data_IF_612938039590
#
_entry.id   IF_612938039590
#
_cell.length_a   1.000
_cell.length_b   1.000
_cell.length_c   1.000
_cell.angle_alpha   90.00
_cell.angle_beta   90.00
_cell.angle_gamma   90.00
#
_symmetry.space_group_name_H-M   'P 1'
#
loop_
_entity.id
_entity.type
_entity.pdbx_description
1 polymer ?
#
# COMPACT_ATOMS: atom_id res chain seq x y z
N UNK A 1 -23.52 19.80 -19.70
CA UNK A 1 -23.74 20.18 -21.34
C UNK A 1 -24.54 18.17 -22.02
N UNK A 2 -24.91 18.67 -22.47
CA UNK A 2 -26.02 16.92 -23.10
C UNK A 2 -24.73 16.19 -24.36
N UNK A 3 -24.31 15.63 -24.51
CA UNK A 3 -23.58 15.13 -25.05
C UNK A 3 -24.05 13.22 -25.95
N UNK A 4 -23.89 13.16 -26.84
CA UNK A 4 -23.93 11.60 -26.87
C UNK A 4 -23.02 10.72 -27.34
N UNK A 5 -22.15 9.95 -27.10
CA UNK A 5 -21.26 9.74 -26.93
C UNK A 5 -21.14 7.97 -27.12
N UNK A 6 -20.81 7.18 -28.00
CA UNK A 6 -20.43 5.80 -28.08
C UNK A 6 -19.92 5.06 -26.74
N UNK A 7 -19.58 4.23 -26.24
CA UNK A 7 -19.32 3.51 -25.76
C UNK A 7 -19.40 1.72 -26.32
N UNK A 8 -18.12 1.72 -25.89
CA UNK A 8 -17.77 -0.26 -25.61
C UNK A 8 -18.79 -1.05 -25.14
N UNK A 9 -18.99 -2.44 -25.79
CA UNK A 9 -19.92 -2.70 -24.48
C UNK A 9 -19.36 -3.26 -23.36
N UNK A 10 -17.95 -3.45 -22.95
CA UNK A 10 -17.73 -3.98 -21.72
C UNK A 10 -17.41 -2.50 -20.89
N UNK A 11 -17.20 -1.38 -21.00
CA UNK A 11 -17.26 -0.22 -20.57
C UNK A 11 -18.88 0.09 -20.36
N UNK A 12 -19.50 -0.09 -21.19
CA UNK A 12 -21.19 0.04 -20.77
C UNK A 12 -21.53 -0.60 -19.84
N UNK A 13 -21.28 -1.76 -19.61
CA UNK A 13 -21.23 -3.02 -18.74
C UNK A 13 -20.57 -3.08 -17.77
N UNK A 14 -19.49 -2.38 -17.47
CA UNK A 14 -18.98 -1.88 -16.56
C UNK A 14 -19.15 -0.59 -15.68
N UNK A 15 -19.85 -0.03 -16.47
CA UNK A 15 -20.01 1.62 -15.52
C UNK A 15 -21.77 1.24 -15.20
N UNK A 16 -22.11 0.34 -15.53
CA UNK A 16 -23.99 -0.12 -15.07
C UNK A 16 -24.06 -0.89 -14.21
N UNK A 17 -22.49 -1.96 -13.63
CA UNK A 17 -22.38 -3.00 -12.61
C UNK A 17 -21.62 -1.66 -11.96
N UNK A 18 -21.20 -0.75 -11.99
CA UNK A 18 -20.52 0.16 -10.62
C UNK A 18 -21.86 1.11 -10.29
N UNK A 19 -22.85 1.44 -11.04
CA UNK A 19 -23.96 2.60 -10.57
C UNK A 19 -24.85 1.54 -9.98
N UNK A 20 -25.31 0.08 -10.34
CA UNK A 20 -26.03 -0.53 -9.41
C UNK A 20 -25.36 -0.88 -7.83
N UNK A 21 -23.90 -1.15 -8.02
CA UNK A 21 -23.31 -1.46 -6.68
C UNK A 21 -23.43 -0.36 -5.99
N UNK A 22 -22.99 0.80 -6.46
CA UNK A 22 -22.82 2.04 -5.92
C UNK A 22 -24.42 3.00 -5.66
N UNK A 23 -25.42 2.08 -5.59
CA UNK A 23 -26.70 2.74 -5.42
C UNK A 23 -26.55 4.14 -6.02
N UNK A 24 -26.50 4.13 -7.07
CA UNK A 24 -25.79 6.04 -7.77
C UNK A 24 -26.65 6.20 -9.47
N UNK A 25 -27.23 6.66 -9.61
CA UNK A 25 -27.69 7.02 -10.84
C UNK A 25 -26.57 6.86 -12.28
N UNK A 26 -26.63 6.19 -13.57
CA UNK A 26 -25.90 5.84 -13.96
C UNK A 26 -25.07 6.96 -14.82
N UNK A 27 -25.72 8.25 -14.82
CA UNK A 27 -25.11 9.51 -15.20
C UNK A 27 -24.49 10.46 -13.94
N UNK A 28 -24.55 9.74 -12.88
CA UNK A 28 -22.88 10.16 -11.82
C UNK A 28 -22.23 9.47 -12.02
N UNK A 29 -22.07 8.19 -12.11
CA UNK A 29 -21.06 6.87 -12.13
C UNK A 29 -20.41 7.54 -13.51
N UNK A 30 -20.95 7.97 -14.80
CA UNK A 30 -20.20 7.97 -15.96
C UNK A 30 -19.41 9.68 -15.45
N UNK A 31 -20.29 10.45 -15.08
CA UNK A 31 -19.42 12.13 -14.81
C UNK A 31 -18.33 11.33 -13.85
N UNK A 32 -18.70 10.95 -12.87
CA UNK A 32 -17.56 10.84 -11.54
C UNK A 32 -16.13 10.31 -12.40
N UNK A 33 -16.34 9.17 -12.95
CA UNK A 33 -15.62 8.33 -13.51
C UNK A 33 -14.51 9.15 -14.84
N UNK A 34 -15.47 9.76 -15.71
CA UNK A 34 -14.73 10.81 -16.73
C UNK A 34 -13.75 11.75 -15.66
N UNK A 35 -14.50 12.53 -14.76
CA UNK A 35 -13.68 13.17 -13.74
C UNK A 35 -12.66 12.68 -12.93
N UNK A 36 -12.82 11.53 -12.72
CA UNK A 36 -11.27 10.97 -11.85
C UNK A 36 -10.49 11.02 -13.16
N UNK A 37 -11.01 9.86 -14.10
CA UNK A 37 -9.70 10.01 -15.02
C UNK A 37 -9.50 10.79 -16.16
N UNK A 38 -9.58 11.75 -16.07
CA UNK A 38 -8.99 13.52 -16.43
C UNK A 38 -8.73 14.13 -15.67
N UNK A 39 -8.34 13.83 -14.00
CA UNK A 39 -8.30 14.34 -12.88
C UNK A 39 -6.11 14.43 -13.24
N UNK A 40 -5.27 15.58 -13.03
CA UNK A 40 -4.41 15.62 -13.27
C UNK A 40 -3.80 14.77 -11.84
N UNK A 41 -4.30 14.67 -11.08
CA UNK A 41 -3.05 14.05 -9.90
C UNK A 41 -3.58 12.48 -10.17
N UNK A 42 -4.16 11.84 -11.18
CA UNK A 42 -4.40 10.29 -11.60
C UNK A 42 -2.79 9.98 -12.46
N UNK A 43 -2.90 11.96 -13.23
CA UNK A 43 -1.50 11.52 -14.44
C UNK A 43 -0.43 11.93 -13.63
N UNK A 44 -0.64 12.55 -12.72
CA UNK A 44 0.75 12.44 -11.46
C UNK A 44 0.86 11.51 -10.59
N UNK A 45 -0.17 10.51 -10.11
CA UNK A 45 0.36 9.51 -9.33
C UNK A 45 1.23 8.64 -9.81
N UNK A 46 2.39 8.79 -9.71
CA UNK A 46 3.48 7.66 -9.69
C UNK A 46 3.62 7.72 -8.16
N UNK A 47 3.12 6.16 -7.73
CA UNK A 47 3.31 6.48 -6.55
C UNK A 47 4.91 6.23 -6.20
N UNK A 48 4.83 7.01 -4.87
CA UNK A 48 6.40 7.63 -4.50
C UNK A 48 6.59 6.21 -4.65
N UNK A 49 8.24 5.98 -5.06
CA UNK A 49 9.14 5.01 -5.54
C UNK A 49 9.48 4.86 -4.04
N UNK A 50 9.00 3.21 -3.52
CA UNK A 50 9.00 2.60 -2.03
C UNK A 50 10.54 3.35 -1.90
N UNK A 51 11.05 3.79 -0.53
CA UNK A 51 12.07 4.39 -0.19
C UNK A 51 12.37 4.19 1.23
N UNK A 52 13.44 3.50 1.48
CA UNK A 52 14.05 2.76 2.76
C UNK A 52 15.10 3.75 3.02
N UNK A 53 15.10 4.21 4.25
CA UNK A 53 16.22 4.94 5.01
C UNK A 53 16.94 4.34 6.19
N UNK A 54 18.26 3.24 5.69
CA UNK A 54 18.35 2.31 6.41
C UNK A 54 18.85 3.11 7.56
N UNK A 55 19.52 1.61 8.74
CA UNK A 55 19.82 2.43 10.45
C UNK A 55 21.40 1.54 10.39
N UNK A 56 22.28 2.67 10.30
CA UNK A 56 23.63 2.42 10.49
C UNK A 56 23.89 1.38 11.68
N UNK A 57 23.54 0.15 11.59
CA UNK A 57 24.20 -0.88 12.88
C UNK A 57 25.41 -1.51 12.48
N UNK A 58 26.21 -1.15 13.01
CA UNK A 58 27.99 -1.99 13.06
C UNK A 58 27.70 -3.53 13.64
N UNK A 59 28.50 -4.09 13.33
CA UNK A 59 28.70 -5.21 13.59
C UNK A 59 29.44 -5.65 14.94
N UNK A 60 28.67 -6.49 16.14
CA UNK A 60 29.05 -7.01 17.17
C UNK A 60 29.84 -8.11 17.26
N UNK A 61 31.19 -8.07 18.02
CA UNK A 61 32.36 -9.46 18.04
C UNK A 61 31.78 -10.29 18.39
N UNK A 62 31.47 -11.62 18.10
CA UNK A 62 30.35 -12.89 18.66
C UNK A 62 29.51 -12.52 18.11
N UNK A 63 28.69 -11.91 17.67
CA UNK A 63 27.58 -12.08 16.93
C UNK A 63 27.53 -12.02 15.26
N UNK A 64 26.87 -13.65 15.00
CA UNK A 64 26.82 -13.71 13.67
C UNK A 64 25.29 -13.33 12.95
N UNK A 65 25.51 -12.89 12.07
CA UNK A 65 24.55 -11.56 11.12
C UNK A 65 23.62 -12.79 10.40
N UNK A 66 24.16 -13.99 10.27
CA UNK A 66 23.29 -15.24 9.52
C UNK A 66 22.84 -15.97 10.62
N UNK A 67 22.79 -15.71 11.72
CA UNK A 67 22.24 -16.11 12.84
C UNK A 67 21.20 -15.36 14.22
N UNK A 68 20.96 -14.21 13.72
CA UNK A 68 19.90 -13.48 14.66
C UNK A 68 19.26 -14.08 15.39
N UNK A 69 18.27 -15.22 15.53
CA UNK A 69 18.03 -16.15 16.42
C UNK A 69 18.74 -16.80 17.48
N UNK A 70 19.55 -16.83 17.09
CA UNK A 70 20.33 -17.37 18.25
C UNK A 70 21.02 -15.97 19.45
N UNK A 71 20.90 -15.17 18.80
CA UNK A 71 21.02 -14.06 19.56
C UNK A 71 19.81 -13.14 19.99
N UNK A 72 18.66 -13.22 19.13
CA UNK A 72 17.39 -13.31 20.38
C UNK A 72 17.51 -14.53 21.38
N UNK A 73 17.22 -15.43 21.20
CA UNK A 73 17.33 -16.86 22.51
C UNK A 73 18.35 -16.60 23.61
N UNK A 74 19.34 -15.62 22.95
CA UNK A 74 20.59 -15.42 24.11
C UNK A 74 20.27 -14.00 25.17
N UNK A 75 19.39 -12.56 24.28
CA UNK A 75 19.45 -11.81 24.94
C UNK A 75 17.55 -12.14 26.04
N UNK A 76 16.71 -12.97 25.58
CA UNK A 76 15.38 -13.69 26.43
C UNK A 76 15.97 -14.75 27.29
N UNK A 77 17.10 -15.46 27.42
CA UNK A 77 17.93 -15.95 28.37
C UNK A 77 18.25 -15.19 30.29
N UNK A 78 18.99 -14.26 28.94
CA UNK A 78 19.75 -13.16 29.97
C UNK A 78 18.36 -12.15 30.47
N UNK A 79 17.76 -12.04 29.67
CA UNK A 79 16.66 -10.49 30.68
C UNK A 79 15.77 -11.94 31.62
N UNK A 80 15.57 -13.17 31.71
CA UNK A 80 14.89 -13.91 32.16
C UNK A 80 16.02 -14.78 33.99
N UNK A 81 17.02 -14.65 33.27
CA UNK A 81 18.16 -14.64 34.73
C UNK A 81 18.16 -13.76 35.40
N UNK A 82 17.53 -12.18 35.24
CA UNK A 82 18.08 -11.00 36.08
C UNK A 82 19.77 -10.25 35.87
N UNK A 83 19.52 -9.47 36.43
CA UNK A 83 21.14 -8.87 37.06
C UNK A 83 22.05 -9.73 37.76
N UNK A 84 23.45 -10.37 37.78
CA UNK A 84 23.66 -10.78 38.80
C UNK A 84 24.04 -10.41 39.77
N UNK A 85 24.25 -10.75 40.93
CA UNK A 85 24.13 -10.04 42.64
C UNK A 85 25.30 -9.73 42.38
N UNK A 86 25.37 -8.62 43.25
CA UNK A 86 26.85 -7.37 43.54
C UNK A 86 27.45 -8.34 44.50
#
# INVERSE_FOLDING_TARGET
MRTTLTLDDDLATALKERARRADQPFKQVVNDTLRRGLSPALAEAAEPRYAVTPHGSGFRPGVDPLRLNQLNDSLEAADLAGPPPL
#
